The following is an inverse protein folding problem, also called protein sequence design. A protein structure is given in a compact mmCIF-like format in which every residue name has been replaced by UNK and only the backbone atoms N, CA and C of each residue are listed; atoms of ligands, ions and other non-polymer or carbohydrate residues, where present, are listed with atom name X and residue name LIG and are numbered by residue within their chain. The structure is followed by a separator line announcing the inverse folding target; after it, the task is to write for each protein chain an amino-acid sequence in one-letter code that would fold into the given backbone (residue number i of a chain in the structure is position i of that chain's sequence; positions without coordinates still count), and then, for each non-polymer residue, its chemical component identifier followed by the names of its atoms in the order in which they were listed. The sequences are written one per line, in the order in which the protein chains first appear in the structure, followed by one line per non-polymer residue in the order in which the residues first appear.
data_IF_601166391002
#
_entry.id   IF_601166391002
#
_cell.length_a   1.000
_cell.length_b   1.000
_cell.length_c   1.000
_cell.angle_alpha   90.00
_cell.angle_beta   90.00
_cell.angle_gamma   90.00
#
_symmetry.space_group_name_H-M   'P 1'
#
loop_
_entity.id
_entity.type
_entity.pdbx_description
1 polymer ?
#
# COMPACT_ATOMS: atom_id res chain seq x y z
N UNK A 1 5.16 -13.07 -16.84
CA UNK A 1 4.10 -12.66 -17.10
C UNK A 1 3.80 -12.53 -15.73
N UNK A 2 4.38 -11.84 -14.99
CA UNK A 2 4.60 -11.07 -13.58
C UNK A 2 3.26 -11.13 -12.96
N UNK A 3 2.34 -10.01 -13.70
CA UNK A 3 0.66 -9.90 -13.17
C UNK A 3 0.52 -11.38 -12.40
N UNK A 4 0.04 -12.22 -13.50
CA UNK A 4 -0.60 -13.62 -13.12
C UNK A 4 0.27 -14.41 -11.92
N UNK A 5 2.03 -14.61 -11.61
CA UNK A 5 2.56 -14.91 -10.57
C UNK A 5 2.32 -14.44 -9.85
N UNK A 6 1.88 -12.63 -9.40
CA UNK A 6 1.69 -12.23 -8.40
C UNK A 6 -0.09 -12.49 -8.15
N UNK A 7 -0.59 -12.47 -8.79
CA UNK A 7 -2.14 -12.93 -8.46
C UNK A 7 -2.21 -14.16 -8.19
N UNK A 8 -1.58 -15.17 -8.27
CA UNK A 8 -1.48 -16.84 -7.89
C UNK A 8 -1.22 -16.57 -6.58
N UNK A 9 0.38 -15.97 -6.62
CA UNK A 9 1.22 -16.05 -5.13
C UNK A 9 -0.24 -15.48 -3.84
N UNK A 10 -0.62 -14.53 -4.02
CA UNK A 10 -1.14 -14.27 -3.21
C UNK A 10 -3.40 -14.43 -3.17
N UNK A 11 -3.64 -15.77 -3.65
CA UNK A 11 -4.63 -16.26 -3.94
C UNK A 11 -5.74 -14.73 -4.30
N UNK A 12 -5.07 -13.95 -5.49
CA UNK A 12 -5.98 -13.26 -6.14
C UNK A 12 -6.16 -13.74 -7.32
N UNK A 13 -6.82 -14.75 -7.66
CA UNK A 13 -7.24 -15.83 -8.74
C UNK A 13 -8.46 -16.17 -9.13
N UNK A 14 -9.70 -15.14 -8.55
CA UNK A 14 -11.20 -14.70 -10.06
C UNK A 14 -10.55 -14.04 -9.97
N UNK A 15 -11.46 -13.75 -11.01
CA UNK A 15 -11.31 -12.78 -12.30
C UNK A 15 -12.33 -11.29 -11.46
N UNK A 16 -13.22 -11.71 -10.17
CA UNK A 16 -13.64 -11.29 -9.95
C UNK A 16 -13.06 -10.16 -8.84
N UNK A 17 -12.18 -10.73 -7.75
CA UNK A 17 -10.78 -10.07 -7.39
C UNK A 17 -10.20 -9.22 -8.17
N UNK A 18 -9.60 -9.74 -9.21
CA UNK A 18 -8.51 -9.57 -9.98
C UNK A 18 -9.70 -7.90 -10.60
N UNK A 19 -10.51 -8.00 -11.07
CA UNK A 19 -11.40 -6.73 -11.59
C UNK A 19 -11.41 -5.58 -9.98
N UNK A 20 -11.38 -5.59 -8.86
CA UNK A 20 -11.70 -5.15 -8.11
C UNK A 20 -9.97 -4.85 -8.09
N UNK A 21 -9.08 -5.66 -7.64
CA UNK A 21 -7.47 -4.95 -7.58
C UNK A 21 -6.93 -3.81 -8.61
N UNK A 22 -7.43 -4.45 -10.19
CA UNK A 22 -7.20 -3.42 -10.97
C UNK A 22 -7.97 -2.21 -11.26
N UNK A 23 -9.48 -2.53 -10.71
CA UNK A 23 -10.16 -1.25 -10.39
C UNK A 23 -9.53 0.16 -9.56
N UNK A 24 -9.20 -0.84 -8.10
CA UNK A 24 -8.50 0.31 -7.23
C UNK A 24 -6.96 1.04 -7.62
N UNK A 25 -6.36 0.08 -8.50
CA UNK A 25 -4.68 0.38 -9.27
C UNK A 25 -4.79 1.38 -10.12
N UNK A 26 -5.96 1.31 -10.74
CA UNK A 26 -6.42 2.66 -11.76
C UNK A 26 -6.70 3.81 -11.35
N UNK A 27 -6.94 3.94 -10.24
CA UNK A 27 -6.80 5.36 -9.34
C UNK A 27 -6.03 5.58 -8.95
N UNK A 28 -5.13 4.79 -8.20
CA UNK A 28 -3.49 4.90 -7.96
C UNK A 28 -2.51 5.30 -8.46
N UNK A 29 -2.48 4.46 -9.88
CA UNK A 29 -1.56 4.95 -11.06
C UNK A 29 -1.89 5.10 -12.34
N UNK A 30 -3.03 6.10 -12.25
CA UNK A 30 -3.33 6.53 -13.05
C UNK A 30 -3.59 5.40 -14.67
N UNK A 31 -4.22 4.33 -14.12
CA UNK A 31 -4.50 3.23 -15.09
C UNK A 31 -3.10 2.80 -15.61
N UNK A 32 -2.07 2.18 -14.43
CA UNK A 32 -1.37 1.59 -14.64
C UNK A 32 0.18 2.78 -15.51
N UNK A 33 -0.44 3.88 -15.45
CA UNK A 33 0.71 5.09 -16.43
C UNK A 33 1.96 5.55 -15.47
N UNK A 34 1.66 5.51 -13.99
CA UNK A 34 2.82 5.95 -13.18
C UNK A 34 2.99 5.02 -12.16
N UNK A 35 4.15 4.91 -11.85
CA UNK A 35 4.54 3.74 -10.59
C UNK A 35 5.33 4.58 -9.66
N UNK A 36 5.64 5.55 -10.08
CA UNK A 36 6.39 6.27 -8.93
C UNK A 36 5.18 7.56 -8.48
N UNK A 37 5.38 8.08 -7.68
CA UNK A 37 4.20 9.09 -7.55
C UNK A 37 4.80 10.66 -7.67
N UNK A 38 4.01 11.15 -8.15
CA UNK A 38 4.03 12.31 -9.03
C UNK A 38 4.51 13.78 -8.01
N UNK A 39 4.04 13.58 -7.02
CA UNK A 39 4.21 14.55 -5.51
C UNK A 39 5.84 14.18 -5.16
N UNK A 40 6.14 15.78 -4.57
CA UNK A 40 8.17 14.67 -4.29
C UNK A 40 8.14 14.60 -2.83
N UNK A 41 6.58 14.15 -2.41
CA UNK A 41 5.96 13.46 -1.02
C UNK A 41 6.81 14.05 0.40
N UNK A 42 6.98 15.40 0.08
CA UNK A 42 7.06 16.45 0.99
C UNK A 42 5.59 16.73 1.92
N UNK A 43 4.30 16.22 1.41
CA UNK A 43 3.26 16.35 2.53
C UNK A 43 3.00 14.98 3.32
N UNK A 44 3.76 13.89 3.27
CA UNK A 44 4.24 12.84 3.80
C UNK A 44 5.56 13.44 4.66
N UNK A 45 6.07 14.05 5.00
CA UNK A 45 6.93 14.56 6.03
C UNK A 45 6.26 14.68 7.69
N UNK A 46 6.78 13.93 8.43
CA UNK A 46 6.41 13.77 9.92
C UNK A 46 5.02 13.54 10.17
N UNK A 47 4.52 12.71 9.03
CA UNK A 47 3.19 11.55 9.27
C UNK A 47 3.46 10.24 10.23
N UNK A 48 2.94 10.44 11.02
CA UNK A 48 3.43 9.08 12.30
C UNK A 48 2.34 8.07 12.19
N UNK A 49 1.05 8.51 11.12
CA UNK A 49 0.65 7.22 10.95
C UNK A 49 0.73 6.46 9.83
N UNK A 50 1.54 6.62 8.85
CA UNK A 50 2.28 5.85 8.18
C UNK A 50 4.12 5.99 8.34
N UNK A 51 4.88 5.93 9.66
CA UNK A 51 5.57 5.87 10.21
C UNK A 51 7.07 6.90 9.84
N UNK A 52 6.67 8.23 8.95
CA UNK A 52 7.42 9.06 8.94
C UNK A 52 7.66 9.95 10.32
N UNK A 53 8.82 9.12 10.85
CA UNK A 53 8.98 10.07 12.14
C UNK A 53 10.49 10.60 12.08
N UNK A 54 11.34 10.45 11.38
CA UNK A 54 12.87 10.90 10.84
C UNK A 54 13.17 12.16 9.69
N UNK A 55 13.05 12.79 10.21
CA UNK A 55 13.86 13.90 8.86
C UNK A 55 14.08 13.38 7.48
N UNK A 56 13.34 13.77 6.40
CA UNK A 56 13.16 13.47 4.80
C UNK A 56 12.62 11.72 4.90
N UNK A 57 11.86 11.59 5.43
CA UNK A 57 11.25 9.64 5.81
C UNK A 57 10.20 10.39 4.35
N UNK A 58 9.34 11.40 4.35
CA UNK A 58 8.18 11.82 3.19
C UNK A 58 8.48 11.81 1.79
N UNK A 59 10.06 12.21 1.13
CA UNK A 59 10.46 12.28 0.20
C UNK A 59 11.17 10.75 0.16
N UNK A 60 11.73 10.48 0.86
CA UNK A 60 12.28 8.83 0.45
C UNK A 60 11.48 8.09 0.51
N UNK A 61 10.28 7.70 1.47
CA UNK A 61 9.04 6.87 1.55
C UNK A 61 7.94 6.92 0.68
N UNK A 62 7.71 7.93 -0.29
CA UNK A 62 7.02 8.30 -1.31
C UNK A 62 6.03 6.79 -1.88
N UNK A 63 4.96 7.43 -2.76
CA UNK A 63 4.30 6.13 -2.95
C UNK A 63 5.35 5.58 -4.75
N UNK A 64 5.16 4.11 -4.42
CA UNK A 64 5.74 3.30 -5.65
C UNK A 64 5.15 2.18 -5.85
N UNK A 65 4.63 1.17 -7.10
CA UNK A 65 4.15 0.06 -7.81
C UNK A 65 3.15 0.81 -8.14
N UNK A 66 2.24 -0.52 -8.33
CA UNK A 66 0.56 -0.25 -8.76
C UNK A 66 -0.34 -0.09 -7.90
N UNK A 67 -0.03 0.01 -6.49
CA UNK A 67 -1.06 0.55 -5.56
C UNK A 67 -0.50 2.09 -4.87
N UNK A 68 0.63 2.09 -4.94
CA UNK A 68 1.45 3.46 -4.47
C UNK A 68 1.86 3.04 -2.76
N UNK A 69 2.48 2.45 -2.64
CA UNK A 69 3.20 2.14 -1.15
C UNK A 69 3.98 3.03 -0.81
N UNK A 70 3.72 3.46 0.42
CA UNK A 70 3.52 5.30 0.91
C UNK A 70 4.36 4.63 2.73
N UNK A 71 5.13 5.74 3.00
CA UNK A 71 5.64 5.81 4.39
C UNK A 71 6.33 4.80 4.37
N UNK A 72 7.18 4.77 5.60
CA UNK A 72 8.10 3.87 6.01
C UNK A 72 7.88 3.06 6.82
N UNK A 73 6.57 2.67 7.49
CA UNK A 73 5.98 1.74 8.59
C UNK A 73 5.63 0.71 7.34
N UNK A 74 4.85 1.74 6.04
CA UNK A 74 4.56 0.37 4.93
C UNK A 74 5.52 -0.59 4.39
N UNK A 75 7.07 0.51 4.14
CA UNK A 75 8.07 -0.31 3.29
C UNK A 75 8.70 -0.63 4.08
N UNK A 76 9.13 -0.44 5.71
CA UNK A 76 9.52 -1.52 6.31
C UNK A 76 8.73 -3.09 6.36
N UNK A 77 7.64 -2.92 6.76
CA UNK A 77 6.97 -4.59 6.80
C UNK A 77 6.99 -5.20 5.17
N UNK A 78 6.82 -4.31 3.99
CA UNK A 78 6.85 -5.00 2.91
C UNK A 78 8.29 -5.53 2.92
N UNK A 79 9.59 -4.51 3.19
CA UNK A 79 10.96 -5.24 3.29
C UNK A 79 10.96 -6.38 4.11
N UNK A 80 10.06 -6.50 5.54
CA UNK A 80 10.45 -7.65 6.06
C UNK A 80 9.71 -9.01 5.31
N UNK A 81 8.44 -8.78 5.07
CA UNK A 81 7.89 -9.65 4.06
C UNK A 81 8.65 -10.20 3.12
N UNK A 82 9.33 -9.55 1.94
CA UNK A 82 10.46 -9.49 0.88
C UNK A 82 11.50 -10.23 1.70
N UNK A 83 12.14 -10.69 2.93
CA UNK A 83 13.00 -11.15 3.57
C UNK A 83 14.06 -10.40 2.95
N UNK A 84 13.87 -9.28 3.02
CA UNK A 84 14.90 -7.84 2.52
C UNK A 84 15.80 -7.58 4.00
N UNK A 85 15.05 -7.34 5.15
CA UNK A 85 14.92 -6.67 6.67
C UNK A 85 14.18 -8.11 7.14
N UNK A 86 14.98 -8.15 8.27
CA UNK A 86 14.50 -9.01 9.35
C UNK A 86 14.07 -8.06 10.57
N UNK A 87 12.55 -8.60 11.32
CA UNK A 87 12.15 -7.85 12.04
C UNK A 87 12.33 -8.51 13.58
N UNK A 88 12.55 -7.27 14.42
CA UNK A 88 13.26 -8.12 15.79
C UNK A 88 14.50 -7.89 15.24
N UNK A 89 15.46 -7.95 14.28
CA UNK A 89 16.93 -7.99 14.04
C UNK A 89 17.35 -6.49 13.61
N UNK A 90 17.08 -6.38 12.51
CA UNK A 90 17.66 -5.51 11.45
C UNK A 90 16.93 -4.11 11.85
N UNK A 91 15.44 -4.53 12.65
CA UNK A 91 14.85 -3.10 12.59
C UNK A 91 13.76 -3.33 14.16
N UNK A 92 13.26 -2.70 15.06
CA UNK A 92 12.55 -2.91 16.43
C UNK A 92 11.05 -3.06 16.16
N UNK A 93 10.18 -3.69 16.87
CA UNK A 93 8.62 -3.49 16.63
C UNK A 93 8.36 -2.13 17.76
N UNK A 94 7.35 -1.58 16.73
CA UNK A 94 6.65 -0.49 17.09
C UNK A 94 7.75 0.61 17.58
N UNK A 95 8.83 0.79 16.42
CA UNK A 95 9.78 1.61 16.37
C UNK A 95 9.03 2.87 15.50
N UNK A 96 8.15 2.75 15.26
CA UNK A 96 7.01 3.79 14.78
C UNK A 96 6.19 5.20 15.64
N UNK A 97 6.01 3.99 16.99
CA UNK A 97 5.87 4.69 18.09
C UNK A 97 6.75 5.38 18.68
N UNK A 98 6.49 7.13 18.43
CA UNK A 98 7.85 8.02 18.96
C UNK A 98 7.61 7.65 20.80
N UNK A 99 9.08 7.55 21.10
CA UNK A 99 8.84 7.76 22.44
C UNK A 99 8.19 9.03 23.52
N UNK A 100 7.82 9.03 24.27
CA UNK A 100 6.81 10.34 25.00
C UNK A 100 7.99 10.61 26.47
N UNK A 101 7.46 11.26 26.92
CA UNK A 101 7.67 11.68 28.79
C UNK A 101 7.20 10.38 29.76
N UNK A 102 6.18 10.08 29.24
CA UNK A 102 5.34 9.40 29.73
C UNK A 102 5.59 7.42 29.72
N UNK A 103 6.26 7.00 28.20
CA UNK A 103 6.58 6.06 27.92
C UNK A 103 8.17 5.78 26.87
N UNK A 104 9.04 6.15 27.94
CA UNK A 104 10.28 6.64 27.30
C UNK A 104 10.90 5.00 26.68
N UNK A 105 11.17 5.12 25.78
CA UNK A 105 12.31 3.90 24.74
C UNK A 105 13.91 4.24 25.19
N UNK A 106 14.15 3.57 26.15
CA UNK A 106 16.08 3.62 26.17
C UNK A 106 16.26 2.12 26.07
N UNK A 107 17.09 1.86 25.28
CA UNK A 107 17.63 2.76 24.23
C UNK A 107 16.20 3.07 23.19
N UNK A 108 16.73 4.15 22.17
CA UNK A 108 15.46 4.54 21.97
C UNK A 108 15.29 2.97 20.19
N UNK A 109 14.14 2.28 19.73
CA UNK A 109 13.77 1.94 19.17
C UNK A 109 14.44 1.99 17.45
N UNK A 110 14.74 1.28 16.90
CA UNK A 110 15.85 1.11 15.52
C UNK A 110 14.55 1.32 14.77
N UNK A 111 14.48 2.31 13.87
CA UNK A 111 13.47 1.95 12.81
C UNK A 111 14.10 1.45 11.56
N UNK A 112 13.22 0.45 10.36
CA UNK A 112 14.02 0.10 9.14
C UNK A 112 15.00 0.99 8.46
N UNK A 113 16.66 0.80 7.97
CA UNK A 113 17.07 0.96 7.85
C UNK A 113 16.87 0.56 5.74
N UNK A 114 16.08 1.23 5.25
CA UNK A 114 16.07 1.06 3.66
C UNK A 114 16.66 2.23 2.91
N UNK A 115 18.05 1.42 2.34
CA UNK A 115 18.70 2.45 1.43
C UNK A 115 18.37 3.10 0.24
N UNK A 116 17.14 2.07 -0.25
CA UNK A 116 17.13 2.37 -1.76
C UNK A 116 15.47 1.90 -1.76
N UNK A 117 14.51 2.69 -1.35
CA UNK A 117 13.22 2.55 -2.02
C UNK A 117 12.76 2.04 -3.40
N UNK A 118 13.47 2.57 -4.12
CA UNK A 118 13.47 2.44 -5.65
C UNK A 118 13.35 0.98 -6.22
N UNK A 119 14.07 0.32 -5.47
CA UNK A 119 13.64 -1.43 -5.58
C UNK A 119 12.26 -2.07 -5.72
N UNK A 120 11.20 -1.23 -5.27
CA UNK A 120 10.16 -1.41 -5.81
C UNK A 120 9.83 -1.31 -7.24
N UNK A 121 10.43 -0.31 -8.30
CA UNK A 121 10.64 0.02 -9.05
C UNK A 121 11.39 -0.76 -10.45
N UNK A 122 12.68 -1.51 -9.75
CA UNK A 122 13.14 -2.16 -10.40
C UNK A 122 13.43 -3.14 -11.31
N UNK A 123 11.95 -4.04 -11.29
CA UNK A 123 11.42 -4.41 -11.91
C UNK A 123 9.59 -4.70 -11.45
N UNK A 124 9.24 -5.50 -12.91
CA UNK A 124 7.61 -5.42 -12.98
C UNK A 124 6.90 -6.37 -11.89
N UNK A 125 7.85 -6.97 -11.00
CA UNK A 125 7.29 -8.29 -10.41
C UNK A 125 7.19 -6.99 -9.16
N UNK A 126 8.55 -6.79 -8.57
CA UNK A 126 8.24 -6.29 -7.68
C UNK A 126 7.48 -4.82 -7.65
N UNK A 127 6.68 -3.83 -8.62
CA UNK A 127 5.79 -3.28 -8.81
C UNK A 127 4.46 -3.80 -8.67
N UNK A 128 4.47 -5.19 -8.95
CA UNK A 128 2.59 -5.78 -9.01
C UNK A 128 3.00 -5.95 -7.46
N UNK A 129 4.00 -7.19 -7.26
CA UNK A 129 4.33 -7.68 -6.26
C UNK A 129 3.83 -6.88 -4.94
N UNK A 130 4.12 -5.59 -4.48
CA UNK A 130 3.57 -4.70 -3.30
C UNK A 130 2.40 -4.85 -3.41
N UNK A 131 1.63 -3.67 -4.72
CA UNK A 131 0.73 -3.85 -4.57
C UNK A 131 -0.11 -4.87 -3.88
N UNK A 132 -0.01 -6.13 -4.48
CA UNK A 132 -1.32 -7.34 -4.35
C UNK A 132 -0.50 -7.31 -2.60
N UNK A 133 0.58 -7.67 -2.29
CA UNK A 133 0.89 -7.94 -0.85
C UNK A 133 0.28 -6.64 -0.34
N UNK A 134 0.15 -5.09 -0.24
CA UNK A 134 -0.59 -4.59 0.78
C UNK A 134 -1.82 -4.72 0.24
N UNK A 135 -2.61 -5.16 -0.80
CA UNK A 135 -4.08 -5.27 -0.42
C UNK A 135 -4.52 -6.20 -0.24
N UNK A 136 -4.03 -7.38 -0.43
CA UNK A 136 -4.68 -8.96 -0.12
C UNK A 136 -3.91 -9.64 1.04
N UNK A 137 -2.47 -9.22 1.77
CA UNK A 137 -2.38 -9.53 2.74
C UNK A 137 -2.07 -8.18 3.69
N UNK A 138 -1.71 -7.07 3.99
CA UNK A 138 -1.82 -6.22 4.43
C UNK A 138 -2.91 -5.99 4.74
N UNK A 139 -3.85 -5.35 3.92
CA UNK A 139 -5.03 -5.00 4.29
C UNK A 139 -6.28 -6.28 4.14
N UNK A 140 -6.01 -7.07 5.17
CA UNK A 140 -6.70 -8.17 5.03
C UNK A 140 -8.08 -8.84 4.58
N UNK A 141 -9.09 -7.59 5.28
CA UNK A 141 -10.43 -7.54 4.67
C UNK A 141 -10.59 -7.19 3.60
N UNK A 142 -10.13 -6.92 2.59
CA UNK A 142 -10.01 -5.90 1.37
C UNK A 142 -10.81 -7.47 0.70
N UNK A 143 -9.91 -8.64 0.63
CA UNK A 143 -9.96 -10.19 -0.32
C UNK A 143 -11.57 -10.56 -0.07
N UNK A 144 -12.07 -10.10 1.33
CA UNK A 144 -13.43 -10.26 1.73
C UNK A 144 -14.60 -9.35 0.84
N UNK A 145 -13.97 -7.97 0.92
CA UNK A 145 -14.73 -7.33 0.47
C UNK A 145 -14.86 -7.68 -1.30
N UNK A 146 -13.97 -7.82 -2.13
CA UNK A 146 -14.03 -7.68 -2.86
C UNK A 146 -14.71 -9.44 -3.71
N UNK A 147 -14.49 -10.72 -2.36
CA UNK A 147 -15.57 -11.43 -3.01
C UNK A 147 -17.33 -11.43 -2.97
N UNK A 148 -17.27 -9.97 -1.44
CA UNK A 148 -18.89 -9.44 -1.73
C UNK A 148 -19.09 -8.54 -2.78
N UNK A 149 -18.77 -8.44 -3.87
CA UNK A 149 -18.21 -7.42 -4.96
C UNK A 149 -18.59 -6.29 -4.50
N UNK A 150 -18.25 -6.13 -3.18
CA UNK A 150 -18.45 -4.34 -2.66
C UNK A 150 -17.48 -3.44 -2.88
N UNK A 151 -17.00 -2.58 -3.69
CA UNK A 151 -15.96 -1.31 -4.31
C UNK A 151 -16.03 -0.50 -3.15
N UNK A 152 -17.31 -0.52 -2.27
CA UNK A 152 -17.13 0.66 -1.11
C UNK A 152 -16.26 0.11 0.29
N UNK A 153 -16.37 -1.14 0.32
CA UNK A 153 -16.01 -1.23 1.62
C UNK A 153 -14.24 -2.13 1.03
N UNK A 154 -14.15 -2.54 -0.41
CA UNK A 154 -12.67 -2.16 -0.86
C UNK A 154 -12.05 -1.25 -0.81
N UNK A 155 -12.49 -0.07 -1.25
CA UNK A 155 -11.73 1.47 -1.21
C UNK A 155 -12.08 1.88 0.26
N UNK A 156 -12.78 1.56 1.58
CA UNK A 156 -12.35 1.37 2.76
C UNK A 156 -11.58 0.56 3.15
N UNK A 157 -11.22 -0.54 3.37
CA UNK A 157 -10.17 -1.36 3.85
C UNK A 157 -8.48 -0.73 3.38
N UNK A 158 -8.64 -0.56 1.81
CA UNK A 158 -7.48 -0.26 1.29
C UNK A 158 -7.01 1.52 1.77
N UNK A 159 -8.10 2.65 1.81
CA UNK A 159 -7.72 3.89 2.11
C UNK A 159 -7.98 4.07 4.00
N UNK A 160 -8.65 2.99 4.77
CA UNK A 160 -9.24 3.62 5.45
C UNK A 160 -10.18 4.83 6.00
N UNK A 161 -10.34 5.19 7.33
CA UNK A 161 -11.05 6.50 7.27
C UNK A 161 -12.65 6.32 7.41
N UNK A 162 -13.67 7.42 7.72
CA UNK A 162 -14.51 7.46 7.98
C UNK A 162 -15.65 7.42 7.05
N UNK A 163 -16.62 5.98 7.02
CA UNK A 163 -17.58 6.61 5.93
C UNK A 163 -18.60 7.53 5.88
N UNK A 164 -18.34 8.51 5.43
CA UNK A 164 -19.12 9.98 5.41
C UNK A 164 -19.22 10.38 3.88
N UNK A 165 -20.15 11.12 3.37
CA UNK A 165 -20.33 11.45 2.42
C UNK A 165 -18.61 12.35 1.52
N UNK A 166 -18.25 12.97 2.51
CA UNK A 166 -17.14 13.92 2.32
C UNK A 166 -15.83 12.43 2.21
N UNK A 167 -15.59 11.85 2.55
CA UNK A 167 -15.04 10.68 3.01
C UNK A 167 -14.80 9.91 1.18
N UNK A 168 -16.40 9.33 0.71
CA UNK A 168 -16.60 9.06 -0.39
C UNK A 168 -15.89 9.79 -1.39
N UNK A 169 -16.29 11.24 -1.48
CA UNK A 169 -15.33 12.18 -2.46
C UNK A 169 -14.10 12.52 -2.63
N UNK A 170 -13.51 12.13 -1.00
CA UNK A 170 -12.19 12.46 -0.89
C UNK A 170 -11.46 11.23 -1.45
N UNK A 171 -11.85 9.86 -1.37
CA UNK A 171 -11.35 8.70 -1.86
C UNK A 171 -11.67 8.15 -3.36
N UNK A 172 -12.30 8.91 -4.60
CA UNK A 172 -12.22 8.78 -4.96
C UNK A 172 -13.33 7.55 -5.42
N UNK A 173 -14.47 7.24 -4.71
CA UNK A 173 -15.25 6.05 -5.03
C UNK A 173 -15.50 6.13 -6.03
N UNK A 174 -16.49 6.98 -6.81
CA UNK A 174 -17.17 6.92 -8.39
C UNK A 174 -16.54 6.26 -9.38
N UNK A 175 -14.88 7.01 -9.52
CA UNK A 175 -14.03 6.13 -10.02
C UNK A 175 -13.48 4.90 -9.89
N UNK A 176 -13.37 4.77 -8.53
CA UNK A 176 -13.03 3.00 -8.65
C UNK A 176 -14.09 2.06 -8.72
N UNK A 177 -15.51 2.54 -8.69
CA UNK A 177 -16.82 2.04 -9.36
C UNK A 177 -16.39 2.34 -10.72
N UNK A 178 -16.15 3.23 -11.63
CA UNK A 178 -16.33 3.29 -12.97
C UNK A 178 -15.38 2.23 -13.18
N UNK A 179 -14.08 2.39 -12.58
CA UNK A 179 -12.98 1.37 -13.47
C UNK A 179 -12.76 0.33 -13.06
N UNK A 180 -13.42 -0.63 -11.91
CA UNK A 180 -13.86 -1.96 -11.65
C UNK A 180 -14.94 -2.54 -12.78
N UNK A 181 -15.62 -1.66 -12.72
CA UNK A 181 -17.12 -1.91 -14.23
C UNK A 181 -16.95 -2.01 -14.96
N UNK A 182 -15.64 -1.34 -15.51
CA UNK A 182 -15.40 -1.27 -16.83
C UNK A 182 -14.24 -3.00 -17.39
N UNK A 183 -13.52 -3.51 -16.14
CA UNK A 183 -12.75 -4.04 -15.85
C UNK A 183 -13.26 -5.69 -15.85
N UNK A 184 -14.48 -5.45 -15.07
CA UNK A 184 -15.56 -6.38 -15.40
C UNK A 184 -16.07 -7.10 -16.59
N UNK A 185 -16.21 -6.20 -17.49
CA UNK A 185 -16.92 -6.29 -18.84
C UNK A 185 -15.68 -6.89 -19.66
N UNK A 186 -14.43 -7.13 -19.23
CA UNK A 186 -13.32 -7.74 -20.13
C UNK A 186 -13.00 -9.01 -19.41
N UNK A 187 -13.14 -9.19 -17.77
CA UNK A 187 -12.92 -10.12 -17.41
C UNK A 187 -13.96 -11.58 -16.86
N UNK A 188 -15.44 -10.74 -17.38
CA UNK A 188 -16.29 -11.68 -16.36
C UNK A 188 -16.99 -11.72 -17.96
#
# INVERSE_FOLDING_TARGET
MEINKCCIKYGLNTRLRMAHFFGQGAVESMSLNRMLEEHDGSDYEGRTDIGNVSPGDGKKFRGRGIKQITGRFNYGEYWAFRGWLKKGIDFDPGWETPATKETPSKPPKRPPLIDNPDRILENVYNCVDGGVWYSVLFRSSTAAAMDRDDVRAVTHAVNGGKDTPLWEKNSALGDRINHTQRIKKVLL
#
